data_IF_000312385434
#
_entry.id   IF_000312385434
#
_cell.length_a   1.000
_cell.length_b   1.000
_cell.length_c   1.000
_cell.angle_alpha   90.00
_cell.angle_beta   90.00
_cell.angle_gamma   90.00
#
_symmetry.space_group_name_H-M   'P 1'
#
loop_
_entity.id
_entity.type
_entity.pdbx_description
1 polymer ?
#
# COMPACT_ATOMS: atom_id res chain seq x y z
N UNK A 1 -58.34 29.66 19.68
CA UNK A 1 -58.21 31.54 19.90
C UNK A 1 -57.88 31.74 20.72
N UNK A 2 -57.21 32.94 20.92
CA UNK A 2 -56.51 34.16 21.53
C UNK A 2 -55.39 33.43 22.88
N UNK A 3 -54.41 34.21 23.20
CA UNK A 3 -53.58 35.33 22.77
C UNK A 3 -52.48 35.72 23.09
N UNK A 4 -51.63 36.23 22.71
CA UNK A 4 -50.47 37.55 23.56
C UNK A 4 -49.40 37.04 23.92
N UNK A 5 -48.13 37.08 23.58
CA UNK A 5 -47.17 38.38 23.30
C UNK A 5 -46.19 38.65 24.70
N UNK A 6 -45.39 39.63 24.08
CA UNK A 6 -44.38 39.82 25.73
C UNK A 6 -42.74 38.72 25.34
N UNK A 7 -41.70 39.34 24.69
CA UNK A 7 -40.84 40.24 24.19
C UNK A 7 -40.39 41.21 25.34
N UNK A 8 -39.06 40.49 25.20
CA UNK A 8 -38.25 41.38 25.65
C UNK A 8 -36.63 41.66 25.11
N UNK A 9 -36.30 42.97 24.85
CA UNK A 9 -34.76 43.44 24.21
C UNK A 9 -33.87 43.23 25.90
N UNK A 10 -32.37 42.73 25.39
CA UNK A 10 -31.23 43.31 25.80
C UNK A 10 -30.98 44.50 26.93
N UNK A 11 -29.85 44.83 27.62
CA UNK A 11 -28.99 45.99 27.39
C UNK A 11 -27.74 45.16 27.28
N UNK A 12 -26.75 46.00 26.17
CA UNK A 12 -25.04 46.40 25.97
C UNK A 12 -24.70 47.43 26.77
N UNK A 13 -23.50 47.28 27.52
CA UNK A 13 -22.65 48.05 27.96
C UNK A 13 -21.24 47.39 27.78
N UNK A 14 -20.34 47.71 26.74
CA UNK A 14 -19.78 48.81 26.44
C UNK A 14 -18.31 49.18 27.53
N UNK A 15 -17.40 50.05 26.83
CA UNK A 15 -16.05 50.84 27.46
C UNK A 15 -15.24 49.60 28.17
N UNK A 16 -14.08 49.50 27.34
CA UNK A 16 -13.16 50.58 26.61
C UNK A 16 -11.60 50.64 27.81
N UNK A 17 -10.46 50.03 27.34
CA UNK A 17 -9.06 50.75 27.75
C UNK A 17 -8.38 49.43 27.14
N UNK A 18 -7.25 50.18 26.77
CA UNK A 18 -6.38 50.75 25.95
C UNK A 18 -5.51 51.40 26.63
N UNK A 19 -4.00 50.80 25.98
CA UNK A 19 -2.69 51.50 26.24
C UNK A 19 -1.65 50.44 25.23
N UNK A 20 -1.19 50.84 24.16
CA UNK A 20 0.43 51.05 24.06
C UNK A 20 1.31 50.44 24.24
N UNK A 21 2.34 49.58 23.48
CA UNK A 21 3.77 49.71 23.53
C UNK A 21 3.75 48.85 21.93
N UNK A 22 5.14 48.88 21.01
CA UNK A 22 5.33 49.53 20.69
C UNK A 22 6.29 49.09 19.53
N UNK A 23 6.10 49.58 18.76
CA UNK A 23 7.18 49.58 17.46
C UNK A 23 8.23 48.99 17.32
N UNK A 24 9.02 48.07 17.58
CA UNK A 24 10.84 47.75 17.27
C UNK A 24 11.05 46.75 16.09
N UNK A 25 11.11 47.58 14.74
CA UNK A 25 12.25 47.56 13.48
C UNK A 25 13.41 47.03 14.43
N UNK A 26 14.06 45.57 14.07
CA UNK A 26 15.67 45.35 14.00
C UNK A 26 15.68 44.20 13.08
N UNK A 27 15.86 44.50 11.71
CA UNK A 27 17.11 44.24 10.93
C UNK A 27 17.91 43.14 10.66
N UNK A 28 18.10 43.05 9.51
CA UNK A 28 18.66 42.24 8.32
C UNK A 28 20.12 41.79 9.47
N UNK A 29 20.17 40.04 9.53
CA UNK A 29 21.08 39.73 9.84
C UNK A 29 21.34 38.74 8.41
N UNK A 30 22.49 39.17 7.45
CA UNK A 30 22.55 38.34 6.48
C UNK A 30 23.71 36.76 6.71
N UNK A 31 23.00 35.55 6.69
CA UNK A 31 23.96 34.68 7.18
C UNK A 31 24.41 34.13 5.89
N UNK A 32 25.68 33.98 5.74
CA UNK A 32 26.73 33.85 4.42
C UNK A 32 26.05 32.73 3.55
N UNK A 33 26.32 32.94 2.43
CA UNK A 33 26.78 31.66 1.12
C UNK A 33 27.93 30.88 2.08
N UNK A 34 27.54 29.97 2.09
CA UNK A 34 29.20 28.69 1.99
C UNK A 34 29.08 28.66 0.61
N UNK A 35 30.10 28.83 -0.06
CA UNK A 35 30.49 28.43 -1.42
C UNK A 35 30.47 26.83 -1.32
N UNK A 36 29.94 25.95 -1.63
CA UNK A 36 30.14 24.54 -1.35
C UNK A 36 30.81 24.12 -3.20
N UNK A 37 31.88 24.57 -3.60
CA UNK A 37 32.23 23.86 -4.40
C UNK A 37 32.22 22.07 -4.72
N UNK A 38 31.95 21.35 -5.11
CA UNK A 38 32.10 20.27 -5.19
C UNK A 38 32.29 19.58 -6.83
N UNK A 39 33.31 18.97 -6.64
CA UNK A 39 33.79 18.43 -7.95
C UNK A 39 33.01 18.18 -8.92
N UNK A 40 32.74 18.62 -9.72
CA UNK A 40 31.88 17.41 -11.12
C UNK A 40 32.60 16.18 -11.43
N UNK A 41 32.56 14.91 -11.81
CA UNK A 41 32.88 13.98 -12.61
C UNK A 41 33.22 14.53 -14.39
N UNK A 42 34.16 14.46 -14.81
CA UNK A 42 34.24 14.15 -15.99
C UNK A 42 33.61 12.95 -16.94
N UNK A 43 32.92 13.59 -17.85
CA UNK A 43 32.15 12.35 -18.80
C UNK A 43 33.66 12.58 -20.39
N UNK A 44 33.71 10.57 -19.60
CA UNK A 44 34.70 10.65 -20.97
C UNK A 44 33.57 10.00 -22.08
N UNK A 45 33.51 10.73 -23.10
CA UNK A 45 33.06 10.08 -24.22
C UNK A 45 34.04 8.77 -24.77
N UNK A 46 33.33 7.70 -25.25
CA UNK A 46 34.32 6.83 -26.25
C UNK A 46 33.38 6.70 -27.20
N UNK A 47 34.07 6.76 -28.60
CA UNK A 47 33.43 6.39 -29.68
C UNK A 47 32.56 5.41 -30.63
N UNK A 48 31.80 6.29 -31.17
CA UNK A 48 31.15 4.92 -32.24
C UNK A 48 31.99 4.49 -33.11
N UNK A 49 32.24 2.97 -34.03
CA UNK A 49 32.72 3.28 -35.44
C UNK A 49 32.62 1.56 -35.63
N UNK A 50 31.61 0.78 -35.90
CA UNK A 50 31.72 -0.05 -37.84
C UNK A 50 32.57 -0.96 -37.63
N UNK A 51 32.40 -1.86 -38.53
CA UNK A 51 31.31 -2.49 -39.52
C UNK A 51 31.37 -4.09 -39.81
N UNK A 52 29.98 -4.59 -40.39
CA UNK A 52 29.86 -5.97 -40.95
C UNK A 52 30.94 -6.94 -41.21
N UNK A 53 30.33 -8.07 -41.82
CA UNK A 53 31.04 -9.27 -42.82
C UNK A 53 31.41 -10.07 -42.29
N UNK A 54 31.27 -11.68 -42.63
CA UNK A 54 29.87 -12.19 -43.28
C UNK A 54 30.75 -13.87 -43.74
N UNK A 55 29.35 -15.27 -43.26
CA UNK A 55 29.48 -16.16 -43.57
C UNK A 55 30.90 -17.43 -44.08
N UNK A 56 30.33 -18.55 -43.44
CA UNK A 56 29.99 -19.78 -44.56
C UNK A 56 30.33 -20.56 -43.05
N UNK A 57 29.28 -22.32 -43.07
CA UNK A 57 28.67 -23.03 -44.30
C UNK A 57 29.74 -24.07 -43.81
N UNK A 58 29.15 -25.47 -42.99
CA UNK A 58 29.07 -26.80 -42.98
C UNK A 58 28.15 -27.25 -41.96
N UNK A 59 27.19 -27.72 -42.39
CA UNK A 59 26.87 -29.58 -41.78
C UNK A 59 26.78 -30.87 -42.66
N UNK A 60 26.99 -32.00 -41.90
CA UNK A 60 25.79 -32.13 -41.15
C UNK A 60 26.53 -33.61 -40.52
N UNK A 61 26.02 -34.32 -39.58
CA UNK A 61 25.67 -35.46 -39.02
C UNK A 61 25.68 -36.11 -38.03
N UNK A 62 24.88 -36.56 -37.89
CA UNK A 62 24.46 -37.79 -36.87
C UNK A 62 24.39 -38.39 -35.33
N UNK A 63 23.81 -39.14 -34.89
CA UNK A 63 24.07 -40.61 -33.70
C UNK A 63 23.12 -39.37 -32.72
N UNK A 64 22.24 -40.08 -32.46
CA UNK A 64 21.69 -40.81 -31.00
C UNK A 64 22.31 -40.75 -30.05
N UNK A 65 21.82 -40.51 -28.82
CA UNK A 65 21.70 -40.76 -27.43
C UNK A 65 20.92 -40.73 -26.32
N UNK A 66 19.85 -41.41 -25.80
CA UNK A 66 18.62 -41.57 -24.94
C UNK A 66 19.53 -40.81 -23.56
N UNK A 67 18.76 -39.52 -23.02
CA UNK A 67 18.91 -39.36 -21.47
C UNK A 67 17.75 -39.00 -20.73
N UNK A 68 17.47 -39.92 -19.77
CA UNK A 68 15.91 -40.21 -18.54
C UNK A 68 16.00 -38.51 -18.05
N UNK A 69 14.65 -38.84 -17.35
CA UNK A 69 14.42 -38.12 -16.49
C UNK A 69 14.33 -36.71 -16.19
N UNK A 70 12.49 -36.64 -15.35
CA UNK A 70 11.79 -35.77 -14.50
C UNK A 70 11.82 -34.43 -14.96
N UNK A 71 10.76 -33.35 -15.29
CA UNK A 71 9.40 -33.70 -14.90
C UNK A 71 9.60 -32.49 -13.48
N UNK A 72 10.11 -31.28 -14.02
CA UNK A 72 9.72 -29.77 -12.88
C UNK A 72 8.57 -29.90 -12.48
N UNK A 73 8.50 -30.50 -11.00
CA UNK A 73 6.90 -30.62 -10.30
C UNK A 73 6.54 -28.84 -9.58
N UNK A 74 5.80 -28.57 -9.58
CA UNK A 74 5.76 -27.00 -8.61
C UNK A 74 5.89 -27.24 -7.27
N UNK A 75 6.73 -26.14 -6.49
CA UNK A 75 6.35 -26.11 -5.60
C UNK A 75 5.41 -25.85 -4.88
N UNK A 76 5.02 -26.89 -4.04
CA UNK A 76 3.67 -27.10 -2.90
C UNK A 76 4.02 -26.75 -1.57
N UNK A 77 3.44 -26.00 -0.86
CA UNK A 77 3.79 -25.61 0.80
C UNK A 77 4.04 -26.96 1.37
N UNK A 78 5.38 -26.95 1.84
CA UNK A 78 6.01 -28.19 2.80
C UNK A 78 5.40 -27.69 4.42
N UNK A 79 4.86 -28.21 4.80
CA UNK A 79 4.72 -28.36 6.55
C UNK A 79 6.04 -29.22 7.28
N UNK A 80 6.48 -28.03 8.08
CA UNK A 80 7.10 -28.20 9.09
C UNK A 80 6.51 -27.90 10.10
N UNK A 81 6.64 -29.31 11.54
CA UNK A 81 5.76 -29.32 12.23
C UNK A 81 6.92 -29.48 13.79
N UNK A 82 7.36 -28.37 14.56
CA UNK A 82 7.69 -28.92 16.30
C UNK A 82 6.12 -29.43 16.68
N UNK A 83 6.71 -30.52 17.72
CA UNK A 83 4.70 -30.54 17.97
C UNK A 83 3.69 -29.33 18.42
N UNK A 84 2.64 -29.34 18.00
CA UNK A 84 1.40 -28.62 18.38
C UNK A 84 1.76 -27.36 17.46
N UNK A 85 2.57 -27.62 16.22
CA UNK A 85 2.32 -26.17 15.49
C UNK A 85 2.46 -26.54 14.20
N UNK A 86 1.25 -25.99 13.31
CA UNK A 86 1.35 -25.99 12.53
C UNK A 86 2.11 -24.21 11.65
N UNK A 87 2.52 -24.81 10.15
CA UNK A 87 3.92 -23.77 9.70
C UNK A 87 2.94 -23.50 8.05
N UNK A 88 2.50 -22.43 8.16
CA UNK A 88 2.23 -21.81 6.53
C UNK A 88 2.80 -21.04 5.74
N UNK A 89 3.17 -21.07 4.60
CA UNK A 89 4.07 -20.08 3.91
C UNK A 89 3.53 -20.21 2.34
N UNK A 90 3.74 -18.72 1.79
CA UNK A 90 3.66 -18.83 0.79
C UNK A 90 3.93 -17.39 -0.16
N UNK A 91 3.63 -17.10 -1.47
CA UNK A 91 4.00 -15.81 -2.09
C UNK A 91 2.39 -15.19 -1.97
N UNK A 92 2.76 -13.51 -1.51
CA UNK A 92 1.14 -13.01 -1.80
C UNK A 92 1.84 -11.39 -1.78
N UNK A 93 1.36 -10.63 -2.23
CA UNK A 93 1.21 -9.11 -2.22
C UNK A 93 2.65 -8.43 -2.97
N UNK A 94 3.53 -9.51 -3.73
CA UNK A 94 4.29 -8.81 -4.27
C UNK A 94 5.95 -9.78 -2.87
N UNK A 95 5.51 -10.02 -2.18
CA UNK A 95 6.39 -10.58 -1.00
C UNK A 95 6.20 -11.99 -0.53
N UNK A 96 6.10 -12.91 0.63
CA UNK A 96 5.75 -13.74 1.30
C UNK A 96 5.09 -13.85 2.37
N UNK A 97 4.07 -14.92 2.51
CA UNK A 97 3.82 -14.57 4.21
C UNK A 97 4.30 -15.96 5.23
N UNK A 98 4.28 -15.35 6.45
CA UNK A 98 4.22 -16.53 7.14
C UNK A 98 3.23 -17.22 8.23
N UNK A 99 2.28 -17.96 8.47
CA UNK A 99 1.64 -18.01 9.31
C UNK A 99 1.57 -19.15 10.48
N UNK A 100 2.08 -19.24 11.67
CA UNK A 100 2.25 -20.73 12.80
C UNK A 100 0.93 -20.17 13.42
N UNK A 101 0.36 -21.79 13.47
CA UNK A 101 -1.12 -21.97 14.28
C UNK A 101 -0.38 -22.77 15.35
N UNK A 102 -0.87 -22.77 16.21
CA UNK A 102 -1.03 -23.81 17.20
C UNK A 102 -1.61 -24.52 17.52
N UNK A 103 -1.82 -25.86 16.56
CA UNK A 103 -2.73 -27.12 16.88
C UNK A 103 -3.28 -27.36 17.85
N UNK A 104 -4.17 -27.11 18.29
CA UNK A 104 -5.10 -27.53 19.33
C UNK A 104 -5.04 -29.07 19.40
N UNK A 105 -4.79 -30.03 20.10
CA UNK A 105 -4.98 -31.54 20.45
C UNK A 105 -6.21 -31.61 20.70
N UNK A 106 -7.04 -30.79 21.33
CA UNK A 106 -8.46 -30.28 21.39
C UNK A 106 -9.20 -29.22 20.40
N UNK A 107 -9.56 -29.51 18.91
CA UNK A 107 -10.06 -28.51 18.40
C UNK A 107 -11.28 -29.22 18.46
N UNK A 108 -12.00 -28.37 19.80
CA UNK A 108 -13.73 -28.36 19.99
C UNK A 108 -14.38 -28.24 19.27
N UNK A 109 -13.73 -27.79 17.89
CA UNK A 109 -14.62 -27.40 16.54
C UNK A 109 -14.25 -28.05 15.55
N UNK A 110 -14.06 -29.24 15.53
CA UNK A 110 -14.35 -30.15 13.98
C UNK A 110 -13.30 -29.71 13.03
N UNK A 111 -12.21 -28.64 12.96
CA UNK A 111 -11.50 -28.52 12.04
C UNK A 111 -9.90 -29.11 12.38
N UNK A 112 -9.68 -30.26 12.37
CA UNK A 112 -8.67 -30.55 12.56
C UNK A 112 -7.65 -31.04 10.89
N UNK A 113 -7.92 -30.38 10.17
CA UNK A 113 -7.60 -30.25 8.82
C UNK A 113 -7.12 -28.90 8.81
N UNK A 114 -5.68 -29.44 8.86
CA UNK A 114 -4.31 -28.22 7.89
C UNK A 114 -4.81 -27.76 6.37
N UNK A 115 -5.31 -28.43 5.63
CA UNK A 115 -5.66 -28.02 4.02
C UNK A 115 -7.01 -27.19 4.40
N UNK A 116 -7.67 -27.29 5.46
CA UNK A 116 -8.77 -26.04 5.57
C UNK A 116 -8.38 -24.60 5.54
N UNK A 117 -7.25 -25.21 7.14
CA UNK A 117 -6.62 -23.41 7.20
C UNK A 117 -5.63 -22.96 5.86
N UNK A 118 -4.87 -24.11 5.59
CA UNK A 118 -3.94 -23.43 4.49
C UNK A 118 -5.15 -22.68 3.34
N UNK A 119 -6.11 -23.03 2.91
CA UNK A 119 -7.13 -22.87 1.92
C UNK A 119 -7.74 -21.26 2.69
N UNK A 120 -8.47 -21.07 3.79
CA UNK A 120 -8.68 -19.85 4.45
C UNK A 120 -7.63 -19.01 4.27
N UNK A 121 -6.59 -19.24 4.79
CA UNK A 121 -5.06 -18.29 5.04
C UNK A 121 -4.70 -17.56 3.51
N UNK A 122 -5.37 -18.47 2.30
CA UNK A 122 -5.04 -18.06 0.67
C UNK A 122 -5.93 -17.32 0.56
N UNK A 123 -7.53 -17.22 0.90
CA UNK A 123 -8.53 -17.14 0.41
C UNK A 123 -8.71 -15.71 0.82
N UNK A 124 -8.27 -15.59 2.00
CA UNK A 124 -8.21 -14.03 2.57
C UNK A 124 -6.84 -13.15 2.18
N UNK A 125 -5.85 -14.07 1.99
CA UNK A 125 -4.71 -13.01 1.48
C UNK A 125 -5.24 -12.94 -0.43
N UNK A 126 -5.43 -13.51 -0.62
CA UNK A 126 -5.90 -13.40 -2.61
C UNK A 126 -7.00 -12.34 -2.62
N UNK A 127 -7.86 -12.15 -1.20
CA UNK A 127 -9.19 -11.18 -1.68
C UNK A 127 -8.48 -9.84 -1.32
N UNK A 128 -8.06 -9.49 -0.46
CA UNK A 128 -6.99 -8.17 -0.13
C UNK A 128 -6.13 -7.97 -1.54
N UNK A 129 -5.79 -8.89 -1.63
CA UNK A 129 -4.93 -8.73 -3.45
C UNK A 129 -5.70 -8.26 -4.15
N UNK A 130 -6.73 -8.64 -4.69
CA UNK A 130 -7.70 -9.11 -6.37
C UNK A 130 -8.75 -7.37 -5.50
N UNK A 131 -8.49 -6.88 -4.04
CA UNK A 131 -9.53 -5.60 -4.04
C UNK A 131 -8.57 -4.59 -3.96
N UNK A 132 -7.48 -4.75 -3.99
CA UNK A 132 -6.54 -3.23 -3.18
C UNK A 132 -5.08 -3.26 -4.14
N UNK A 133 -4.81 -4.45 -4.98
CA UNK A 133 -3.61 -4.48 -5.79
C UNK A 133 -3.26 -3.27 -6.73
N UNK A 134 -2.29 -2.91 -7.07
CA UNK A 134 -2.29 -1.73 -8.16
C UNK A 134 -1.35 -2.05 -9.70
N UNK A 135 -0.99 -3.44 -9.22
CA UNK A 135 -0.40 -4.51 -10.25
C UNK A 135 -1.22 -5.29 -11.09
N UNK A 136 -2.31 -5.12 -10.51
CA UNK A 136 -3.34 -5.93 -11.10
C UNK A 136 -4.68 -5.01 -11.56
N UNK A 137 -4.89 -5.19 -13.08
CA UNK A 137 -5.79 -4.48 -14.04
C UNK A 137 -7.12 -4.21 -13.15
N UNK A 138 -7.73 -5.61 -13.22
CA UNK A 138 -8.94 -6.27 -12.37
C UNK A 138 -9.47 -5.72 -10.85
N UNK A 139 -8.02 -5.05 -10.13
CA UNK A 139 -8.55 -4.93 -8.92
C UNK A 139 -9.29 -3.39 -8.64
N UNK A 140 -9.68 -3.52 -7.89
CA UNK A 140 -11.02 -2.27 -7.30
C UNK A 140 -10.03 -0.91 -7.25
N UNK A 141 -9.28 -1.24 -6.82
CA UNK A 141 -8.11 -0.19 -6.74
C UNK A 141 -7.78 0.46 -7.98
N UNK A 142 -7.45 -0.57 -9.38
CA UNK A 142 -6.82 0.23 -10.13
C UNK A 142 -8.39 0.44 -11.11
N UNK A 143 -9.19 -0.33 -11.25
CA UNK A 143 -10.57 0.40 -11.62
C UNK A 143 -11.08 1.70 -11.41
N UNK A 144 -10.94 1.77 -9.72
CA UNK A 144 -11.11 3.15 -9.19
C UNK A 144 -10.18 4.09 -10.01
N UNK A 145 -8.68 4.04 -10.11
CA UNK A 145 -7.79 4.92 -10.75
C UNK A 145 -7.84 4.67 -11.85
N UNK A 146 -8.06 4.10 -12.41
CA UNK A 146 -8.98 4.24 -14.19
C UNK A 146 -10.00 4.94 -14.32
N UNK A 147 -10.94 5.17 -13.65
CA UNK A 147 -12.62 5.90 -13.70
C UNK A 147 -12.13 7.85 -13.80
N UNK A 148 -12.93 7.92 -14.83
CA UNK A 148 -12.71 9.66 -15.02
C UNK A 148 -13.87 10.18 -14.05
N UNK A 149 -14.87 9.77 -13.57
CA UNK A 149 -15.91 10.13 -12.78
C UNK A 149 -15.60 10.82 -12.17
N UNK A 150 -16.42 11.94 -11.10
CA UNK A 150 -16.48 12.34 -10.40
C UNK A 150 -17.74 11.56 -8.99
N UNK A 151 -18.04 11.07 -9.81
CA UNK A 151 -19.69 9.99 -8.99
C UNK A 151 -18.73 8.93 -8.39
N UNK A 152 -19.79 8.74 -7.19
CA UNK A 152 -19.20 8.09 -6.33
C UNK A 152 -19.32 6.28 -6.83
N UNK A 153 -17.60 6.14 -7.28
CA UNK A 153 -17.34 4.66 -7.37
C UNK A 153 -17.17 3.32 -6.15
N UNK A 154 -18.17 2.52 -6.81
CA UNK A 154 -18.39 1.36 -5.89
C UNK A 154 -17.60 0.50 -5.68
N UNK A 155 -17.26 0.06 -4.10
CA UNK A 155 -15.98 -1.03 -3.63
C UNK A 155 -16.52 -1.60 -2.90
N UNK A 156 -15.93 -2.46 -2.47
CA UNK A 156 -16.56 -3.78 -1.05
C UNK A 156 -15.96 -3.08 -0.30
N UNK A 157 -16.74 -3.11 1.35
CA UNK A 157 -16.50 -2.42 2.43
C UNK A 157 -15.22 -2.72 2.94
N UNK A 158 -14.30 -3.92 2.65
CA UNK A 158 -13.23 -3.99 2.82
C UNK A 158 -12.22 -2.85 2.16
N UNK A 159 -12.73 -2.68 0.87
CA UNK A 159 -11.52 -1.35 0.38
C UNK A 159 -11.95 -0.04 1.10
N UNK A 160 -13.59 -0.15 1.46
CA UNK A 160 -13.66 1.38 1.95
C UNK A 160 -12.98 1.47 3.52
N UNK A 161 -13.12 0.23 3.93
CA UNK A 161 -12.53 0.75 5.32
C UNK A 161 -11.16 1.21 5.20
N UNK A 162 -10.08 0.01 4.71
CA UNK A 162 -8.72 0.60 4.47
C UNK A 162 -8.37 1.88 3.95
N UNK A 163 -9.39 2.79 3.09
CA UNK A 163 -9.47 3.57 2.42
C UNK A 163 -9.95 4.53 3.96
N UNK A 164 -11.16 4.70 4.66
CA UNK A 164 -11.11 5.23 5.46
C UNK A 164 -9.83 5.19 6.63
N UNK A 165 -9.70 4.44 7.18
CA UNK A 165 -8.22 4.13 7.96
C UNK A 165 -7.17 5.04 7.25
N UNK A 166 -6.81 4.87 6.09
CA UNK A 166 -6.06 5.42 5.46
C UNK A 166 -5.85 7.11 5.61
N UNK A 167 -7.42 7.56 5.68
CA UNK A 167 -7.72 9.01 5.53
C UNK A 167 -7.51 9.51 6.74
N UNK A 168 -7.41 8.89 7.67
CA UNK A 168 -7.69 8.96 9.23
C UNK A 168 -6.09 9.10 9.23
N UNK A 169 -5.31 8.43 9.37
CA UNK A 169 -3.52 8.38 9.54
C UNK A 169 -3.52 9.46 8.70
N UNK A 170 -3.52 9.90 7.69
CA UNK A 170 -3.17 10.58 6.66
C UNK A 170 -3.21 12.13 7.52
N UNK A 171 -4.76 12.34 8.18
CA UNK A 171 -5.12 13.47 8.71
C UNK A 171 -4.36 13.30 10.10
N UNK A 172 -4.22 12.09 10.87
CA UNK A 172 -3.33 12.37 12.30
C UNK A 172 -1.80 12.40 12.05
N UNK A 173 -1.32 12.55 11.08
CA UNK A 173 -0.21 12.77 10.48
C UNK A 173 0.58 14.11 9.38
N UNK A 174 -0.83 14.76 9.01
CA UNK A 174 -0.70 15.85 8.48
C UNK A 174 -0.08 15.55 7.17
N UNK A 175 -0.42 14.93 6.07
CA UNK A 175 -0.09 14.70 5.53
C UNK A 175 1.27 13.49 5.00
N UNK A 176 1.97 13.75 6.06
CA UNK A 176 3.18 12.65 6.06
C UNK A 176 2.94 11.20 5.50
N UNK A 177 1.92 10.67 5.50
CA UNK A 177 0.93 9.70 5.04
C UNK A 177 0.18 9.89 4.25
N UNK A 178 0.53 9.52 3.27
CA UNK A 178 -0.88 10.01 1.85
C UNK A 178 -1.28 8.63 0.92
N UNK A 179 -1.63 7.89 0.73
CA UNK A 179 -2.22 6.90 0.03
C UNK A 179 -2.31 7.11 -1.63
N UNK A 180 -2.60 8.81 -1.67
CA UNK A 180 -2.54 9.52 -3.16
C UNK A 180 -1.05 9.99 -3.81
N UNK A 181 -0.31 9.41 -3.38
CA UNK A 181 0.81 9.56 -3.61
C UNK A 181 1.61 8.78 -4.65
N UNK A 182 0.87 8.01 -4.88
CA UNK A 182 0.80 6.66 -6.65
C UNK A 182 2.07 7.90 -7.63
N UNK A 183 1.45 8.95 -8.28
CA UNK A 183 2.09 9.76 -9.21
C UNK A 183 3.30 9.82 -9.09
N UNK A 184 4.19 9.91 -7.60
CA UNK A 184 5.04 10.19 -7.36
C UNK A 184 5.91 8.81 -7.18
N UNK A 185 5.26 8.21 -6.43
CA UNK A 185 5.78 6.46 -6.59
C UNK A 185 5.91 5.91 -7.86
N UNK A 186 5.36 5.83 -8.85
CA UNK A 186 5.48 5.67 -10.23
C UNK A 186 6.79 6.14 -10.89
N UNK A 187 6.73 8.00 -10.82
CA UNK A 187 7.72 8.38 -11.27
C UNK A 187 9.18 7.85 -10.86
N UNK A 188 9.48 7.32 -9.87
CA UNK A 188 10.49 6.75 -9.04
C UNK A 188 10.30 5.47 -9.23
N UNK A 189 9.90 4.71 -9.76
CA UNK A 189 9.88 3.19 -10.70
C UNK A 189 9.78 2.36 -9.15
N UNK A 190 8.86 2.74 -8.32
CA UNK A 190 8.48 1.83 -6.93
C UNK A 190 6.96 1.51 -7.49
N UNK A 191 6.47 2.01 -8.45
CA UNK A 191 5.09 1.71 -9.54
C UNK A 191 5.61 0.61 -10.23
N UNK A 192 4.21 0.14 -11.61
CA UNK A 192 4.44 -0.99 -12.33
C UNK A 192 5.20 -0.19 -13.34
N UNK A 193 5.34 1.14 -13.64
CA UNK A 193 6.28 1.64 -14.46
C UNK A 193 7.59 1.31 -14.63
N UNK A 194 8.28 0.61 -14.88
CA UNK A 194 9.84 0.56 -14.74
C UNK A 194 10.79 1.26 -14.91
N UNK A 195 10.65 2.21 -16.09
CA UNK A 195 11.32 2.75 -16.93
C UNK A 195 11.70 3.98 -16.12
N UNK A 196 12.91 4.58 -15.85
CA UNK A 196 13.69 5.02 -15.03
C UNK A 196 15.05 5.27 -15.87
N UNK A 197 15.29 6.10 -16.50
CA UNK A 197 16.55 6.72 -17.02
C UNK A 197 17.22 7.68 -16.37
N UNK A 198 16.79 8.76 -15.47
CA UNK A 198 16.82 9.76 -14.37
C UNK A 198 15.78 10.39 -13.69
N UNK A 199 16.50 10.62 -12.61
CA UNK A 199 15.57 11.39 -11.90
C UNK A 199 14.58 12.56 -11.93
N UNK A 200 13.39 12.79 -11.51
CA UNK A 200 12.90 13.94 -11.79
C UNK A 200 13.32 15.25 -11.46
N UNK A 201 13.42 15.82 -12.59
CA UNK A 201 12.94 17.59 -12.35
C UNK A 201 12.82 17.83 -11.24
N UNK A 202 12.92 19.29 -10.78
CA UNK A 202 12.19 19.90 -9.54
C UNK A 202 10.41 20.32 -10.87
N UNK A 203 10.48 20.90 -11.76
CA UNK A 203 9.43 21.20 -12.15
C UNK A 203 8.21 19.82 -12.12
N UNK A 204 8.81 18.88 -13.23
CA UNK A 204 8.44 17.65 -12.89
C UNK A 204 7.75 17.11 -11.49
N UNK A 205 8.59 17.03 -10.63
CA UNK A 205 7.52 17.08 -9.15
C UNK A 205 6.46 17.32 -8.64
N UNK A 206 6.87 18.95 -9.31
CA UNK A 206 5.55 20.00 -8.59
C UNK A 206 4.37 19.95 -9.75
N UNK A 207 4.65 19.53 -10.80
CA UNK A 207 3.60 18.99 -11.19
C UNK A 207 2.54 17.86 -11.08
N UNK A 208 3.65 16.53 -10.67
CA UNK A 208 2.91 15.43 -10.43
C UNK A 208 2.56 15.98 -8.70
N UNK A 209 2.83 16.92 -7.74
CA UNK A 209 2.15 16.92 -6.66
C UNK A 209 0.86 18.08 -6.85
N UNK A 210 0.63 18.35 -7.88
CA UNK A 210 -0.74 19.08 -8.17
C UNK A 210 -2.09 17.69 -8.40
N UNK A 211 -1.40 16.56 -8.62
CA UNK A 211 -2.11 15.16 -8.69
C UNK A 211 -2.27 14.55 -7.55
N UNK A 212 -1.79 15.20 -6.30
CA UNK A 212 -1.57 14.40 -5.19
C UNK A 212 -2.57 15.42 -4.02
N UNK A 213 -3.24 14.49 -3.51
CA UNK A 213 -3.83 15.30 -2.23
C UNK A 213 -4.98 14.58 -1.73
N UNK A 214 -4.97 13.78 -0.42
CA UNK A 214 -5.85 12.95 0.49
C UNK A 214 -6.84 13.86 0.47
N UNK A 215 -6.88 15.13 0.59
CA UNK A 215 -7.83 16.02 0.84
C UNK A 215 -9.15 15.64 -0.55
N UNK A 216 -8.72 15.35 -1.37
CA UNK A 216 -9.54 14.92 -2.94
C UNK A 216 -9.95 14.01 -2.90
N UNK A 217 -10.10 13.07 -1.37
CA UNK A 217 -10.20 11.35 -1.59
C UNK A 217 -11.92 11.62 -0.78
N UNK A 218 -12.93 11.34 -1.22
CA UNK A 218 -13.64 10.64 0.02
C UNK A 218 -13.71 9.74 -0.10
N UNK A 219 -14.56 8.95 1.13
CA UNK A 219 -15.09 7.67 1.55
C UNK A 219 -16.36 7.53 2.32
N UNK A 220 -17.50 6.63 1.54
CA UNK A 220 -18.68 6.24 2.93
C UNK A 220 -18.55 4.67 2.77
N UNK A 221 -18.79 4.74 3.82
CA UNK A 221 -18.96 3.06 4.17
C UNK A 221 -20.50 2.33 4.01
N UNK A 222 -21.47 3.16 3.61
CA UNK A 222 -22.91 2.54 3.22
C UNK A 222 -23.42 3.88 2.59
N UNK A 223 -24.41 2.80 1.33
CA UNK A 223 -23.12 1.85 0.61
C UNK A 223 -21.58 2.00 0.28
N UNK A 224 -20.84 0.83 0.64
CA UNK A 224 -19.33 1.27 0.38
C UNK A 224 -19.06 1.73 -1.00
N UNK A 225 -18.58 3.02 -0.98
CA UNK A 225 -18.18 3.81 -2.17
C UNK A 225 -16.51 4.80 -1.98
N UNK A 226 -15.77 4.89 -3.07
CA UNK A 226 -14.76 6.22 -2.83
C UNK A 226 -15.89 7.09 -4.09
N UNK A 227 -14.65 7.63 -4.21
CA UNK A 227 -15.23 9.37 -4.96
C UNK A 227 -13.94 10.22 -4.88
N UNK A 228 -13.73 10.52 -6.00
CA UNK A 228 -12.24 11.80 -6.41
C UNK A 228 -13.07 12.70 -6.40
N UNK A 229 -12.26 13.97 -5.96
CA UNK A 229 -12.47 15.49 -6.74
C UNK A 229 -11.82 15.90 -7.60
N UNK A 230 -10.67 15.24 -7.95
CA UNK A 230 -9.51 15.83 -8.93
C UNK A 230 -9.61 14.33 -9.59
N UNK A 231 -9.91 14.35 -10.64
CA UNK A 231 -9.92 13.40 -12.06
C UNK A 231 -8.98 12.35 -12.14
N UNK A 232 -7.31 12.84 -12.23
CA UNK A 232 -6.07 12.57 -12.47
C UNK A 232 -5.38 11.74 -10.52
N UNK A 233 -6.35 12.23 -9.54
CA UNK A 233 -6.40 11.13 -8.60
C UNK A 233 -6.21 9.73 -8.66
N UNK A 234 -4.80 9.09 -7.60
CA UNK A 234 -4.86 7.79 -8.01
C UNK A 234 -4.30 7.67 -7.13
N UNK A 235 -4.91 6.26 -6.23
CA UNK A 235 -4.75 5.73 -4.82
C UNK A 235 -3.86 4.32 -4.50
N UNK A 236 -2.68 4.37 -4.24
CA UNK A 236 -1.61 3.19 -3.22
C UNK A 236 -2.12 2.91 -2.26
N UNK A 237 -2.77 1.47 -2.01
CA UNK A 237 -2.48 0.98 -0.71
C UNK A 237 -1.21 0.02 -0.18
N UNK A 238 -0.28 0.33 -1.18
CA UNK A 238 0.99 -0.40 -0.48
C UNK A 238 1.33 -0.98 1.22
N UNK A 239 1.49 0.67 1.52
CA UNK A 239 1.67 0.81 2.83
C UNK A 239 1.04 0.53 4.08
N UNK A 240 -0.52 0.06 3.50
CA UNK A 240 -1.78 -0.45 4.66
C UNK A 240 -2.50 -1.75 4.67
N UNK A 241 -2.34 -2.15 3.30
CA UNK A 241 -3.08 -3.28 2.51
C UNK A 241 -2.14 -4.87 3.46
N UNK A 242 -1.17 -4.63 3.34
CA UNK A 242 -0.43 -5.81 3.82
C UNK A 242 -0.54 -6.27 5.09
N UNK A 243 -0.88 -4.78 5.96
CA UNK A 243 -1.20 -4.75 7.46
C UNK A 243 -3.13 -5.49 7.62
N UNK A 244 -3.78 -4.82 6.52
CA UNK A 244 -5.17 -5.34 6.85
C UNK A 244 -5.20 -7.21 6.68
N UNK A 245 -4.35 -7.68 5.55
CA UNK A 245 -4.53 -8.81 5.04
C UNK A 245 -3.76 -9.72 6.39
N UNK A 246 -3.07 -9.25 7.33
CA UNK A 246 -2.24 -9.91 8.63
C UNK A 246 -3.93 -9.93 9.50
N UNK A 247 -4.31 -8.54 9.61
CA UNK A 247 -5.86 -8.54 10.46
C UNK A 247 -6.47 -9.79 9.46
N UNK A 248 -6.96 -9.89 8.86
CA UNK A 248 -8.16 -10.64 7.85
C UNK A 248 -7.79 -12.12 8.18
N UNK A 249 -6.42 -12.54 8.25
CA UNK A 249 -6.20 -13.85 8.35
C UNK A 249 -6.40 -14.05 10.10
N UNK A 250 -5.71 -13.16 10.69
CA UNK A 250 -5.78 -13.17 12.11
C UNK A 250 -7.23 -13.47 12.41
N UNK A 251 -8.21 -12.83 11.83
CA UNK A 251 -9.54 -12.75 12.03
C UNK A 251 -10.17 -14.33 12.11
N UNK A 252 -9.92 -14.57 10.47
CA UNK A 252 -10.08 -16.10 10.08
C UNK A 252 -9.59 -17.37 10.82
N UNK A 253 -8.84 -17.19 11.24
CA UNK A 253 -7.95 -18.04 12.10
C UNK A 253 -8.80 -18.13 13.71
N UNK A 254 -8.97 -16.84 14.54
CA UNK A 254 -9.91 -17.30 15.37
C UNK A 254 -11.28 -17.41 15.06
N UNK A 255 -12.37 -17.11 14.18
CA UNK A 255 -13.57 -17.65 13.67
C UNK A 255 -13.54 -19.46 13.17
N UNK A 256 -11.83 -19.92 13.18
CA UNK A 256 -11.94 -21.02 12.95
C UNK A 256 -11.74 -21.89 14.41
N UNK A 257 -11.80 -21.14 15.30
CA UNK A 257 -11.18 -21.38 16.68
C UNK A 257 -10.05 -21.42 17.14
N UNK A 258 -8.80 -21.11 16.74
CA UNK A 258 -7.29 -21.05 16.96
C UNK A 258 -7.38 -20.01 17.95
N UNK A 259 -6.76 -20.08 19.27
CA UNK A 259 -6.53 -19.24 20.19
C UNK A 259 -5.09 -18.59 20.42
N UNK A 260 -4.24 -19.18 19.72
CA UNK A 260 -2.59 -19.02 19.66
C UNK A 260 -2.41 -19.59 17.77
N UNK A 261 -1.98 -18.30 17.53
CA UNK A 261 -0.97 -17.95 16.29
C UNK A 261 -0.19 -16.30 16.21
N UNK A 262 0.50 -17.24 14.84
CA UNK A 262 1.40 -15.93 14.57
C UNK A 262 1.59 -15.73 13.08
N UNK A 263 1.22 -14.82 12.57
CA UNK A 263 0.59 -14.06 11.01
C UNK A 263 2.09 -13.13 10.96
N UNK A 264 2.49 -13.61 9.90
CA UNK A 264 3.57 -12.48 9.02
C UNK A 264 3.54 -12.40 7.73
N UNK A 265 3.06 -11.38 7.17
CA UNK A 265 3.27 -10.71 5.35
C UNK A 265 4.18 -9.55 5.54
N UNK A 266 5.07 -10.18 4.49
CA UNK A 266 6.56 -9.00 4.16
C UNK A 266 6.52 -7.71 5.70
N UNK A 267 6.57 -8.51 6.36
CA UNK A 267 7.00 -7.19 7.52
C UNK A 267 6.06 -7.12 8.66
N UNK A 268 4.84 -7.18 8.04
CA UNK A 268 3.28 -7.21 9.16
C UNK A 268 2.98 -7.93 9.72
N UNK A 269 3.00 -7.73 11.04
CA UNK A 269 2.33 -9.25 12.11
C UNK A 269 1.82 -8.92 13.21
N UNK A 270 1.24 -9.89 12.70
CA UNK A 270 0.09 -9.96 14.39
C UNK A 270 -0.47 -11.34 15.18
N UNK A 271 0.19 -11.28 16.48
CA UNK A 271 -0.14 -13.17 17.33
C UNK A 271 -1.31 -12.54 18.13
N UNK A 272 -1.48 -13.60 18.73
CA UNK A 272 -2.40 -13.99 19.79
C UNK A 272 -1.90 -15.30 20.40
N UNK A 273 -2.36 -15.05 21.82
CA UNK A 273 -1.91 -16.60 22.17
C UNK A 273 -0.23 -16.54 22.20
N UNK A 274 -0.01 -17.75 22.77
CA UNK A 274 1.62 -18.29 23.49
C UNK A 274 1.96 -19.92 23.07
N UNK A 275 3.22 -19.71 22.63
CA UNK A 275 3.61 -21.29 21.42
C UNK A 275 4.04 -22.02 23.26
N UNK A 276 3.33 -23.00 22.76
CA UNK A 276 3.90 -24.39 23.57
C UNK A 276 5.16 -24.27 23.83
N UNK A 277 5.92 -24.36 25.07
CA UNK A 277 6.92 -24.80 25.72
C UNK A 277 7.74 -25.75 24.92
#
# INVERSE_FOLDING_TARGET
MSRVSLGHRVPRTSVANGSHFSRRSLESTQLGRRDSSFPRPRLAAVGLTALLTLVSVFAPGAAAQESSSQVADSASPQPSSSEGVWTFTGPTMGTTYQVLVVGSSQAEAGVNDQATVARRITDELESVNQAMSTYRDDSEVSRFNQSAGSDWFPVSLATATVVQKAQEIARASEGAFDITVGPLVNRWSFGPDREITSAPSEAEIETLKQRIGYSHLEVRLDPPALKKTLPELSIDLSAIAKGYGVDRVALALEELGFGAYLVEVGGEVRSRGSRPD
#
